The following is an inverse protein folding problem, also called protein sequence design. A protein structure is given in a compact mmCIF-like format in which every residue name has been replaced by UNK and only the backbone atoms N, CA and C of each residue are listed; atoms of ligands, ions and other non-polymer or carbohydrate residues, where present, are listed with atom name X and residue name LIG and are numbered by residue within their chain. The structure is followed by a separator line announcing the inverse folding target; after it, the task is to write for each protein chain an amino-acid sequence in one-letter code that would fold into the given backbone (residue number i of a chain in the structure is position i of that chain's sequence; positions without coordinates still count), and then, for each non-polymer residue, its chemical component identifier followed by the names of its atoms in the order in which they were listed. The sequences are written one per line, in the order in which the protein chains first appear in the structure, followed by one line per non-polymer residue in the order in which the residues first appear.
data_IF_684922603606
#
_entry.id   IF_684922603606
#
_cell.length_a   1.000
_cell.length_b   1.000
_cell.length_c   1.000
_cell.angle_alpha   90.00
_cell.angle_beta   90.00
_cell.angle_gamma   90.00
#
_symmetry.space_group_name_H-M   'P 1'
#
loop_
_entity.id
_entity.type
_entity.pdbx_description
1 polymer ?
#
# COMPACT_ATOMS: atom_id res chain seq x y z
N UNK A 1 -2.86 -31.30 7.73
CA UNK A 1 -1.93 -30.56 8.52
C UNK A 1 -1.76 -28.78 8.15
N UNK A 2 -2.37 -28.17 9.24
CA UNK A 2 -2.02 -26.60 8.74
C UNK A 2 -1.80 -25.83 9.95
N UNK A 3 -0.56 -25.94 10.05
CA UNK A 3 -0.37 -24.99 11.24
C UNK A 3 -0.01 -23.59 11.22
N UNK A 4 -1.11 -22.99 11.77
CA UNK A 4 -1.03 -21.70 12.04
C UNK A 4 0.72 -21.03 12.50
N UNK A 5 1.04 -21.20 13.01
CA UNK A 5 2.70 -21.12 13.56
C UNK A 5 3.52 -21.51 12.56
N UNK A 6 4.66 -21.06 12.55
CA UNK A 6 5.53 -20.96 12.04
C UNK A 6 6.24 -22.60 12.44
N UNK A 7 7.08 -23.19 11.02
CA UNK A 7 7.34 -24.54 11.23
C UNK A 7 8.95 -24.44 12.61
N UNK A 8 9.64 -25.08 13.22
CA UNK A 8 11.49 -25.30 13.43
C UNK A 8 12.56 -24.58 12.50
N UNK A 9 11.74 -24.41 11.18
CA UNK A 9 12.60 -23.17 10.43
C UNK A 9 12.31 -22.01 10.25
N UNK A 10 11.29 -21.95 10.68
CA UNK A 10 10.80 -20.23 10.57
C UNK A 10 9.86 -20.01 9.75
N UNK A 11 9.53 -20.69 8.97
CA UNK A 11 8.63 -20.99 7.76
C UNK A 11 7.20 -21.38 8.02
N UNK A 12 6.13 -21.06 7.09
CA UNK A 12 4.60 -21.39 7.34
C UNK A 12 4.91 -22.26 5.98
N UNK A 13 3.85 -23.77 6.91
CA UNK A 13 3.53 -24.94 5.75
C UNK A 13 3.31 -24.75 4.63
N UNK A 14 2.01 -23.88 4.92
CA UNK A 14 1.29 -22.99 3.31
C UNK A 14 1.59 -21.42 3.09
N UNK A 15 1.14 -21.22 1.80
CA UNK A 15 1.34 -19.87 1.55
C UNK A 15 0.27 -18.92 2.09
N UNK A 16 0.27 -18.16 2.92
CA UNK A 16 -0.26 -16.76 4.05
C UNK A 16 -0.12 -15.74 2.64
N UNK A 17 -1.49 -15.59 2.31
CA UNK A 17 -1.58 -14.16 1.68
C UNK A 17 -1.66 -13.52 2.86
N UNK A 18 -0.71 -11.95 2.69
CA UNK A 18 -0.42 -10.92 4.06
C UNK A 18 -2.00 -10.37 4.51
N UNK A 19 -2.07 -10.34 5.96
CA UNK A 19 -2.99 -9.95 5.80
C UNK A 19 -3.68 -7.89 5.93
N UNK A 20 -4.93 -8.43 5.59
CA UNK A 20 -5.93 -6.79 5.33
C UNK A 20 -4.57 -5.55 4.92
N UNK A 21 -4.93 -5.27 4.05
CA UNK A 21 -3.79 -4.00 3.54
C UNK A 21 -3.68 -3.18 4.70
N UNK A 22 -2.88 -2.27 5.04
CA UNK A 22 -2.70 -1.29 6.19
C UNK A 22 -3.11 -0.04 5.56
N UNK A 23 -4.54 0.40 6.00
CA UNK A 23 -5.31 1.90 5.30
C UNK A 23 -4.96 2.99 6.21
N UNK A 24 -4.01 3.73 5.59
CA UNK A 24 -3.83 4.99 6.18
C UNK A 24 -4.48 6.13 5.67
N UNK A 25 -5.20 6.44 6.82
CA UNK A 25 -5.97 8.16 6.09
C UNK A 25 -4.61 9.17 6.19
N UNK A 26 -4.63 9.50 4.86
CA UNK A 26 -4.31 11.32 5.00
C UNK A 26 -4.79 12.49 5.08
N UNK A 27 -4.64 13.83 6.09
CA UNK A 27 -5.21 15.03 5.78
C UNK A 27 -4.62 15.73 4.80
N UNK A 28 -5.12 16.53 4.42
CA UNK A 28 -4.91 17.51 3.09
C UNK A 28 -3.73 18.14 3.54
N UNK A 29 -3.47 18.49 4.93
CA UNK A 29 -2.39 19.37 5.55
C UNK A 29 -0.75 17.88 4.99
N UNK A 30 -1.34 16.56 5.42
CA UNK A 30 -0.24 15.72 5.27
C UNK A 30 0.31 15.49 4.32
N UNK A 31 -0.75 16.09 2.70
CA UNK A 31 -0.69 15.73 1.25
C UNK A 31 0.30 16.93 1.15
N UNK A 32 -0.17 18.14 1.35
CA UNK A 32 0.92 19.41 1.51
C UNK A 32 1.80 19.29 2.30
N UNK A 33 2.42 18.88 3.33
CA UNK A 33 3.69 18.59 3.69
C UNK A 33 4.93 17.98 3.12
N UNK A 34 3.75 16.89 2.60
CA UNK A 34 4.70 15.75 1.46
C UNK A 34 5.10 16.05 -0.36
N UNK A 35 4.22 17.19 -0.45
CA UNK A 35 4.42 17.64 -1.85
C UNK A 35 5.34 19.32 -1.59
N UNK A 36 5.37 19.45 -0.54
CA UNK A 36 6.45 21.02 0.40
C UNK A 36 8.17 19.87 0.33
N UNK A 37 7.78 18.73 0.60
CA UNK A 37 9.11 17.60 0.80
C UNK A 37 9.64 16.93 -0.21
N UNK A 38 8.97 17.53 -1.46
CA UNK A 38 9.21 16.84 -2.81
C UNK A 38 8.55 16.03 -3.48
N UNK A 39 7.90 15.28 -2.69
CA UNK A 39 6.64 14.56 -3.16
C UNK A 39 6.33 14.53 -4.92
N UNK A 40 4.80 13.86 -4.96
CA UNK A 40 4.59 14.22 -6.35
C UNK A 40 3.44 13.15 -6.34
N UNK A 41 2.01 13.69 -7.12
CA UNK A 41 0.87 13.28 -6.89
C UNK A 41 0.82 12.63 -8.36
N UNK A 42 0.46 11.53 -8.55
CA UNK A 42 0.29 10.47 -10.00
C UNK A 42 -0.86 9.19 -9.65
N UNK A 43 -1.64 10.08 -10.85
CA UNK A 43 -2.36 8.39 -11.32
C UNK A 43 -2.25 7.35 -10.88
N UNK A 44 -2.99 5.74 -10.85
CA UNK A 44 -2.26 4.62 -11.13
C UNK A 44 -2.35 4.49 -12.50
N UNK A 45 -3.16 4.93 -13.32
CA UNK A 45 -2.73 4.41 -14.71
C UNK A 45 -0.78 5.03 -14.94
N UNK A 46 -0.83 6.77 -14.93
CA UNK A 46 0.18 7.03 -14.93
C UNK A 46 1.66 6.57 -14.02
N UNK A 47 1.26 5.86 -13.09
CA UNK A 47 2.35 5.68 -12.15
C UNK A 47 2.45 3.96 -12.98
N UNK A 48 1.05 2.88 -13.42
CA UNK A 48 1.47 1.88 -14.54
C UNK A 48 2.41 2.35 -15.41
N UNK A 49 2.24 3.18 -16.06
CA UNK A 49 2.69 3.74 -17.29
C UNK A 49 4.49 4.03 -17.52
N UNK A 50 4.34 4.63 -16.33
CA UNK A 50 6.24 4.86 -15.76
C UNK A 50 6.70 3.65 -15.66
N UNK A 51 6.07 2.64 -15.45
CA UNK A 51 7.12 1.39 -14.47
C UNK A 51 6.97 1.65 -13.07
N UNK A 52 6.94 2.21 -12.18
CA UNK A 52 6.58 2.63 -10.89
C UNK A 52 5.81 1.44 -9.96
N UNK A 53 4.30 1.17 -11.02
CA UNK A 53 3.46 -0.12 -10.50
C UNK A 53 3.78 -1.40 -11.54
N UNK A 54 3.65 -2.27 -10.78
CA UNK A 54 3.36 -3.62 -11.86
C UNK A 54 1.50 -3.53 -11.91
N UNK A 55 0.88 -3.75 -13.15
CA UNK A 55 -0.51 -3.87 -13.31
C UNK A 55 -0.93 -4.73 -13.06
N UNK A 56 -0.35 -6.06 -12.95
CA UNK A 56 -0.72 -7.58 -12.25
C UNK A 56 -0.24 -8.21 -11.12
N UNK A 57 0.34 -7.48 -10.36
CA UNK A 57 0.67 -7.29 -9.04
C UNK A 57 -0.54 -6.90 -7.96
N UNK A 58 -0.69 -7.30 -6.87
CA UNK A 58 -2.00 -7.01 -5.89
C UNK A 58 -1.54 -5.70 -4.81
N UNK A 59 -0.11 -4.50 -5.03
CA UNK A 59 0.30 -3.95 -4.93
C UNK A 59 0.68 -4.15 -3.34
N UNK A 60 1.47 -4.07 -3.01
CA UNK A 60 1.86 -3.91 -1.22
C UNK A 60 1.37 -2.51 -0.97
N UNK A 61 1.47 -1.59 -1.96
CA UNK A 61 1.55 -0.54 -1.36
C UNK A 61 -0.27 0.04 -0.65
N UNK A 62 0.38 0.61 0.68
CA UNK A 62 -0.84 1.09 1.66
C UNK A 62 -1.91 2.02 0.55
N UNK A 63 -3.21 1.81 0.63
CA UNK A 63 -4.32 2.31 0.14
C UNK A 63 -4.47 3.87 1.02
N UNK A 64 -4.04 4.94 0.42
CA UNK A 64 -4.79 6.06 0.93
C UNK A 64 -6.08 6.48 0.33
N UNK A 65 -6.55 6.46 1.39
CA UNK A 65 -7.91 7.05 1.41
C UNK A 65 -7.31 8.61 1.58
N UNK A 66 -7.87 9.06 0.55
CA UNK A 66 -7.94 10.97 0.87
C UNK A 66 -9.27 11.35 0.99
N UNK A 67 -9.04 12.19 2.16
CA UNK A 67 -10.51 12.43 2.86
C UNK A 67 -10.56 13.88 2.28
N UNK A 68 -11.41 13.99 1.88
CA UNK A 68 -11.99 15.65 1.35
C UNK A 68 -12.59 17.01 2.67
N UNK A 69 -11.75 17.31 3.02
CA UNK A 69 -12.04 18.41 3.70
C UNK A 69 -13.36 19.01 3.61
N UNK A 70 -14.64 18.63 3.43
CA UNK A 70 -15.86 19.42 2.94
C UNK A 70 -15.74 21.10 3.60
N UNK A 71 -15.32 21.65 2.72
CA UNK A 71 -15.68 23.63 3.62
C UNK A 71 -16.89 23.68 4.12
#
# INVERSE_FOLDING_TARGET
MNRKERNSLGLFDTARRSSEKERVTLTQADIERQLDAGAFLMSREEAVAAGFLNPYDEQDTVIVDIREEQK
#
